data_IF_604151739841
#
_entry.id   IF_604151739841
#
_cell.length_a   1.000
_cell.length_b   1.000
_cell.length_c   1.000
_cell.angle_alpha   90.00
_cell.angle_beta   90.00
_cell.angle_gamma   90.00
#
_symmetry.space_group_name_H-M   'P 1'
#
loop_
_entity.id
_entity.type
_entity.pdbx_description
1 polymer ?
#
# COMPACT_ATOMS: atom_id res chain seq x y z
N UNK A 1 11.63 -32.24 58.30
CA UNK A 1 10.28 -31.72 57.56
C UNK A 1 10.74 -31.40 56.58
N UNK A 2 12.50 -30.98 56.21
CA UNK A 2 12.77 -30.87 54.78
C UNK A 2 12.63 -31.55 53.37
N UNK A 3 12.71 -32.79 53.71
CA UNK A 3 12.58 -33.97 53.26
C UNK A 3 11.52 -34.32 51.80
N UNK A 4 10.03 -33.64 52.61
CA UNK A 4 9.07 -33.64 52.02
C UNK A 4 8.24 -32.49 50.46
N UNK A 5 9.31 -31.27 51.07
CA UNK A 5 8.91 -30.26 50.36
C UNK A 5 10.35 -30.43 48.68
N UNK A 6 11.03 -31.40 49.29
CA UNK A 6 11.88 -31.45 48.33
C UNK A 6 11.38 -32.76 47.13
N UNK A 7 10.84 -33.67 47.60
CA UNK A 7 10.37 -34.77 46.63
C UNK A 7 9.33 -34.29 45.84
N UNK A 8 8.37 -32.89 46.29
CA UNK A 8 7.37 -32.51 45.32
C UNK A 8 7.46 -31.35 44.09
N UNK A 9 8.98 -31.58 44.24
CA UNK A 9 9.62 -30.35 43.54
C UNK A 9 10.44 -31.00 42.14
N UNK A 10 10.64 -32.55 42.01
CA UNK A 10 11.50 -33.29 41.41
C UNK A 10 10.35 -33.93 40.01
N UNK A 11 9.28 -33.84 40.11
CA UNK A 11 8.45 -34.33 38.79
C UNK A 11 7.40 -33.26 37.94
N UNK A 12 7.65 -32.29 38.61
CA UNK A 12 6.58 -31.32 37.97
C UNK A 12 7.42 -29.86 37.46
N UNK A 13 8.21 -29.47 37.76
CA UNK A 13 8.99 -28.57 37.56
C UNK A 13 9.37 -27.57 36.17
N UNK A 14 9.80 -28.70 35.00
CA UNK A 14 10.07 -28.52 33.81
C UNK A 14 8.25 -27.74 33.24
N UNK A 15 7.51 -28.51 33.50
CA UNK A 15 6.46 -27.92 32.95
C UNK A 15 5.49 -27.25 33.56
N UNK A 16 5.75 -27.24 34.93
CA UNK A 16 5.18 -26.14 35.67
C UNK A 16 5.88 -24.66 34.89
N UNK A 17 7.11 -24.83 34.96
CA UNK A 17 7.96 -23.21 34.31
C UNK A 17 7.40 -22.88 32.48
N UNK A 18 7.22 -23.99 31.73
CA UNK A 18 6.69 -23.63 30.32
C UNK A 18 5.35 -23.19 30.67
N UNK A 19 4.38 -23.70 31.68
CA UNK A 19 3.06 -22.96 31.94
C UNK A 19 3.37 -21.34 32.48
N UNK A 20 3.79 -21.12 33.50
CA UNK A 20 4.54 -20.40 33.78
C UNK A 20 5.03 -19.39 32.74
N UNK A 21 5.59 -19.40 32.09
CA UNK A 21 6.37 -18.90 30.70
C UNK A 21 5.27 -18.70 30.08
N UNK A 22 4.32 -19.54 29.45
CA UNK A 22 3.47 -19.51 28.52
C UNK A 22 2.56 -18.89 28.81
N UNK A 23 2.05 -18.46 29.81
CA UNK A 23 0.73 -17.54 30.75
C UNK A 23 1.20 -16.29 30.94
N UNK A 24 2.70 -15.93 31.17
CA UNK A 24 3.20 -14.81 31.48
C UNK A 24 3.63 -14.36 30.02
N UNK A 25 3.60 -14.94 28.93
CA UNK A 25 4.21 -14.66 27.28
C UNK A 25 2.44 -14.61 27.22
N UNK A 26 1.34 -14.82 27.36
CA UNK A 26 0.24 -14.72 26.85
C UNK A 26 -0.58 -13.73 27.50
N UNK A 27 -0.16 -13.30 28.80
CA UNK A 27 -0.22 -12.26 29.74
C UNK A 27 -0.35 -11.14 29.06
N UNK A 28 0.89 -11.04 28.43
CA UNK A 28 1.98 -9.97 28.02
C UNK A 28 1.53 -9.28 26.66
N UNK A 29 1.08 -10.59 26.17
CA UNK A 29 0.53 -10.90 24.79
C UNK A 29 -1.02 -9.73 24.51
N UNK A 30 -1.59 -10.15 26.25
CA UNK A 30 -3.10 -9.52 26.64
C UNK A 30 -2.84 -8.43 26.22
N UNK A 31 -1.98 -7.76 27.23
CA UNK A 31 -1.54 -6.41 27.12
C UNK A 31 -1.28 -5.52 26.01
N UNK A 32 -0.33 -6.37 25.67
CA UNK A 32 0.18 -4.94 23.99
C UNK A 32 -0.61 -5.25 23.02
N UNK A 33 -1.59 -6.45 23.10
CA UNK A 33 -2.61 -6.47 21.80
C UNK A 33 -3.64 -5.30 21.72
N UNK A 34 -3.92 -4.64 22.92
CA UNK A 34 -4.64 -3.49 22.89
C UNK A 34 -4.33 -2.52 22.20
N UNK A 35 -3.18 -2.02 23.04
CA UNK A 35 -2.41 -0.79 21.88
C UNK A 35 -1.78 -1.29 20.49
N UNK A 36 -1.34 -2.49 20.13
CA UNK A 36 -1.54 -2.98 19.08
C UNK A 36 -3.01 -2.86 18.35
N UNK A 37 -3.80 -3.55 18.66
CA UNK A 37 -5.20 -3.08 17.53
C UNK A 37 -5.61 -1.78 17.80
N UNK A 38 -5.51 -0.79 18.86
CA UNK A 38 -5.55 0.26 18.63
C UNK A 38 -4.54 1.01 17.36
N UNK A 39 -3.51 1.02 17.82
CA UNK A 39 -2.16 1.48 16.60
C UNK A 39 -2.55 1.09 15.17
N UNK A 40 -3.01 -0.18 15.35
CA UNK A 40 -3.26 -1.27 13.84
C UNK A 40 -4.47 -0.15 13.41
N UNK A 41 -5.76 -0.01 14.38
CA UNK A 41 -6.79 0.62 13.71
C UNK A 41 -7.03 2.04 13.12
N UNK A 42 -5.99 2.65 14.26
CA UNK A 42 -5.72 4.33 13.62
C UNK A 42 -4.57 4.35 12.55
N UNK A 43 -3.94 3.22 11.81
CA UNK A 43 -2.77 2.98 11.16
C UNK A 43 -3.98 2.48 9.90
N UNK A 44 -5.37 1.79 9.91
CA UNK A 44 -6.19 1.70 8.74
C UNK A 44 -7.01 2.69 8.44
N UNK A 45 -7.19 3.29 9.67
CA UNK A 45 -8.12 4.56 9.17
C UNK A 45 -7.31 5.31 8.13
N UNK A 46 -5.94 5.89 8.90
CA UNK A 46 -5.51 6.93 8.31
C UNK A 46 -4.90 6.51 6.95
N UNK A 47 -5.30 5.77 6.50
CA UNK A 47 -4.93 5.10 4.65
C UNK A 47 -6.26 5.16 4.33
N UNK A 48 -7.26 5.04 4.89
CA UNK A 48 -9.07 4.84 4.48
C UNK A 48 -9.07 6.48 4.64
N UNK A 49 -8.94 6.99 5.26
CA UNK A 49 -9.27 8.37 5.43
C UNK A 49 -8.96 9.24 4.23
N UNK A 50 -7.24 9.05 4.29
CA UNK A 50 -6.51 9.58 2.85
C UNK A 50 -7.36 8.99 1.29
N UNK A 51 -7.47 7.65 1.66
CA UNK A 51 -8.11 6.97 0.10
C UNK A 51 -9.66 7.98 -0.33
N UNK A 52 -10.79 8.14 0.83
CA UNK A 52 -11.64 9.00 0.84
C UNK A 52 -11.60 9.96 0.70
N UNK A 53 -10.83 10.60 1.11
CA UNK A 53 -10.69 11.83 0.65
C UNK A 53 -10.06 12.50 -0.43
N UNK A 54 -10.08 11.38 -1.73
CA UNK A 54 -9.85 11.40 -3.03
C UNK A 54 -11.28 12.33 -3.49
N UNK A 55 -12.39 11.47 -2.72
CA UNK A 55 -13.63 11.49 -3.72
C UNK A 55 -14.68 12.36 -2.49
N UNK A 56 -14.36 12.44 -1.19
CA UNK A 56 -15.46 13.38 -0.29
C UNK A 56 -14.63 14.57 0.27
N UNK A 57 -15.53 15.46 0.84
CA UNK A 57 -14.78 16.79 1.75
C UNK A 57 -13.75 15.82 2.94
N UNK A 58 -12.81 16.26 3.10
CA UNK A 58 -11.76 15.69 4.14
C UNK A 58 -12.88 15.43 5.32
N UNK A 59 -14.02 16.26 6.26
CA UNK A 59 -14.40 16.31 7.33
C UNK A 59 -15.50 14.60 7.37
N UNK A 60 -16.02 14.85 5.91
CA UNK A 60 -16.90 13.49 6.05
C UNK A 60 -16.29 12.24 5.90
N UNK A 61 -15.21 12.53 5.01
CA UNK A 61 -14.32 11.18 5.30
C UNK A 61 -14.06 10.81 6.57
N UNK A 62 -13.70 11.71 7.71
CA UNK A 62 -12.92 11.28 8.80
C UNK A 62 -14.17 10.41 9.93
N UNK A 63 -15.60 10.99 9.65
CA UNK A 63 -16.51 10.22 10.03
C UNK A 63 -16.74 9.06 9.66
N UNK A 64 -16.80 9.15 8.16
CA UNK A 64 -16.52 7.64 7.61
C UNK A 64 -15.92 6.91 8.30
N UNK A 65 -14.65 7.16 8.11
CA UNK A 65 -13.54 6.77 8.56
C UNK A 65 -13.44 5.96 10.00
N UNK A 66 -14.33 7.02 10.84
CA UNK A 66 -14.33 6.66 12.60
C UNK A 66 -15.31 5.38 12.85
N UNK A 67 -16.28 5.75 11.82
CA UNK A 67 -17.49 4.49 11.99
C UNK A 67 -17.11 3.10 11.54
N UNK A 68 -16.53 2.97 10.15
CA UNK A 68 -15.88 1.50 9.32
C UNK A 68 -14.80 1.20 10.28
N UNK A 69 -13.78 1.93 11.35
CA UNK A 69 -13.08 1.06 12.16
C UNK A 69 -13.60 0.80 13.32
N UNK A 70 -14.72 1.55 14.31
CA UNK A 70 -15.55 1.38 14.93
C UNK A 70 -16.21 -0.44 14.65
N UNK A 71 -16.77 0.30 13.66
CA UNK A 71 -17.45 -1.41 13.19
C UNK A 71 -16.50 -2.81 12.58
N UNK A 72 -15.74 -2.03 12.68
CA UNK A 72 -14.67 -3.70 12.48
C UNK A 72 -14.11 -3.83 13.71
N UNK A 73 -14.25 -3.16 14.90
CA UNK A 73 -13.41 -3.40 16.08
C UNK A 73 -14.73 -4.42 16.89
N UNK A 74 -15.78 -3.12 17.03
CA UNK A 74 -17.10 -4.08 17.54
C UNK A 74 -17.71 -5.43 17.22
N UNK A 75 -17.53 -5.30 16.12
CA UNK A 75 -17.67 -6.50 14.97
C UNK A 75 -17.19 -7.65 15.19
N UNK A 76 -15.84 -7.71 15.23
CA UNK A 76 -14.74 -8.22 15.62
C UNK A 76 -14.64 -8.87 17.10
N UNK A 77 -14.86 -8.10 18.43
CA UNK A 77 -15.38 -8.22 19.70
C UNK A 77 -16.74 -9.48 19.58
N UNK A 78 -18.00 -8.97 19.17
CA UNK A 78 -19.00 -9.75 18.93
C UNK A 78 -19.11 -10.89 18.49
N UNK A 79 -18.40 -10.77 17.10
CA UNK A 79 -18.30 -12.09 16.89
C UNK A 79 -17.21 -13.11 17.35
N UNK A 80 -17.02 -13.04 18.09
CA UNK A 80 -15.51 -13.90 19.05
C UNK A 80 -16.73 -13.94 20.10
N UNK A 81 -17.77 -13.19 20.85
CA UNK A 81 -18.64 -13.91 21.94
C UNK A 81 -19.55 -14.45 21.00
N UNK A 82 -20.24 -14.25 20.24
CA UNK A 82 -21.52 -15.14 19.30
C UNK A 82 -20.99 -16.81 19.34
N UNK A 83 -21.43 -17.84 20.19
CA UNK A 83 -21.91 -18.81 19.36
C UNK A 83 -22.46 -18.66 17.73
N UNK A 84 -22.13 -19.44 16.88
CA UNK A 84 -22.36 -19.85 15.44
C UNK A 84 -23.93 -20.70 15.74
N UNK A 85 -23.76 -21.99 16.48
CA UNK A 85 -25.05 -22.81 16.63
C UNK A 85 -25.81 -22.18 17.65
N UNK A 86 -25.76 -21.77 18.68
CA UNK A 86 -26.86 -20.84 19.64
C UNK A 86 -27.46 -19.82 19.01
N UNK A 87 -27.16 -18.62 18.00
CA UNK A 87 -27.42 -17.84 17.26
C UNK A 87 -26.89 -17.55 15.90
N UNK A 88 -27.32 -18.32 14.97
CA UNK A 88 -27.14 -18.27 13.62
C UNK A 88 -27.28 -16.72 13.18
N UNK A 89 -28.67 -16.36 13.15
CA UNK A 89 -29.57 -14.92 12.61
C UNK A 89 -28.20 -13.73 13.20
N UNK A 90 -28.32 -13.83 14.46
CA UNK A 90 -27.20 -12.55 15.41
C UNK A 90 -25.66 -12.69 14.34
N UNK A 91 -25.04 -13.67 14.50
CA UNK A 91 -24.07 -14.45 14.17
C UNK A 91 -23.66 -14.08 12.51
N UNK A 92 -24.84 -14.36 11.56
CA UNK A 92 -24.43 -13.97 10.46
C UNK A 92 -24.62 -12.54 9.88
N UNK A 93 -25.44 -11.64 10.88
CA UNK A 93 -26.20 -10.12 10.79
C UNK A 93 -24.44 -9.39 10.95
N UNK A 94 -23.86 -9.89 12.24
CA UNK A 94 -22.62 -9.25 12.67
C UNK A 94 -21.53 -9.68 11.76
N UNK A 95 -21.57 -11.12 10.82
CA UNK A 95 -20.59 -11.62 9.95
C UNK A 95 -20.35 -10.74 8.87
N UNK A 96 -22.03 -10.21 8.49
CA UNK A 96 -22.06 -9.57 7.03
C UNK A 96 -21.46 -8.40 7.55
N UNK A 97 -22.25 -7.75 8.20
CA UNK A 97 -21.14 -6.25 8.74
C UNK A 97 -20.69 -5.76 9.14
N UNK A 98 -19.23 -6.87 9.31
CA UNK A 98 -18.01 -7.18 9.23
C UNK A 98 -17.43 -7.14 7.79
N UNK A 99 -18.17 -7.86 6.90
CA UNK A 99 -17.60 -7.82 5.59
C UNK A 99 -17.65 -6.44 4.69
N UNK A 100 -18.67 -6.06 4.77
CA UNK A 100 -19.49 -4.79 4.58
C UNK A 100 -18.02 -3.91 4.71
N UNK A 101 -18.29 -3.32 6.02
CA UNK A 101 -16.82 -2.44 6.72
C UNK A 101 -15.58 -3.02 5.88
N UNK A 102 -14.73 -4.29 6.08
CA UNK A 102 -14.05 -4.71 5.86
C UNK A 102 -13.84 -4.50 4.51
N UNK A 103 -14.76 -4.75 3.51
CA UNK A 103 -14.55 -4.45 1.95
C UNK A 103 -14.20 -2.99 1.84
N UNK A 104 -15.20 -2.00 2.32
CA UNK A 104 -15.00 -0.91 2.30
C UNK A 104 -13.87 -0.49 2.97
N UNK A 105 -12.99 -0.91 4.42
CA UNK A 105 -11.99 -0.16 4.45
C UNK A 105 -10.81 -0.71 3.59
N UNK A 106 -10.55 -2.05 2.82
CA UNK A 106 -9.93 -2.22 2.12
C UNK A 106 -10.40 -1.16 0.48
N UNK A 107 -11.34 -1.37 -0.08
CA UNK A 107 -11.51 -0.25 -1.35
C UNK A 107 -10.81 0.67 -1.31
N UNK A 108 -11.08 1.75 0.07
CA UNK A 108 -10.51 3.19 0.06
C UNK A 108 -9.04 2.89 0.45
N UNK A 109 -8.77 2.09 1.31
CA UNK A 109 -7.09 2.08 1.51
C UNK A 109 -6.36 1.73 0.24
N UNK A 110 -6.77 0.95 -0.37
CA UNK A 110 -5.87 0.43 -1.62
C UNK A 110 -5.86 2.15 -2.93
N UNK A 111 -6.85 2.92 -2.68
CA UNK A 111 -6.15 3.91 -3.76
C UNK A 111 -5.17 4.86 -3.00
N UNK A 112 -5.07 4.82 -2.00
CA UNK A 112 -4.02 5.50 -0.75
C UNK A 112 -2.90 4.38 -1.73
N UNK A 113 -2.33 3.10 -1.05
CA UNK A 113 -1.81 2.46 -1.69
C UNK A 113 -1.09 2.19 -2.55
N UNK A 114 -2.32 2.46 -3.96
CA UNK A 114 -1.94 2.87 -5.79
C UNK A 114 -1.12 3.79 -5.72
N UNK A 115 -1.60 4.89 -5.17
CA UNK A 115 -0.88 6.22 -5.14
C UNK A 115 0.63 5.91 -4.87
N UNK A 116 0.85 5.40 -3.80
CA UNK A 116 2.48 5.19 -3.19
C UNK A 116 3.15 4.38 -4.08
N UNK A 117 2.53 3.06 -4.40
CA UNK A 117 3.12 2.08 -5.04
C UNK A 117 3.81 2.12 -6.96
N UNK A 118 2.86 3.57 -7.58
CA UNK A 118 2.69 3.51 -8.43
C UNK A 118 3.49 4.71 -9.17
N UNK A 119 3.86 5.73 -7.94
CA UNK A 119 3.89 6.88 -7.83
C UNK A 119 5.56 6.82 -8.55
N UNK A 120 5.93 6.17 -8.68
CA UNK A 120 7.60 6.36 -9.50
C UNK A 120 7.14 5.87 -10.95
N UNK A 121 6.46 4.94 -10.89
CA UNK A 121 6.53 4.39 -12.18
C UNK A 121 5.56 5.19 -13.40
N UNK A 122 4.81 5.86 -12.53
CA UNK A 122 4.25 6.96 -13.26
C UNK A 122 4.66 8.05 -13.70
N UNK A 123 5.62 8.54 -13.05
CA UNK A 123 6.90 9.93 -13.27
C UNK A 123 8.15 9.21 -13.83
N UNK A 124 8.43 7.96 -14.12
CA UNK A 124 9.02 7.63 -15.45
C UNK A 124 8.25 7.78 -16.60
N UNK A 125 7.11 7.22 -16.59
CA UNK A 125 6.58 6.93 -17.74
C UNK A 125 5.84 8.38 -17.99
N UNK A 126 5.68 9.43 -17.56
CA UNK A 126 5.46 11.36 -17.68
C UNK A 126 7.03 12.03 -18.25
N UNK A 127 8.18 11.27 -17.63
CA UNK A 127 9.56 12.29 -18.09
C UNK A 127 9.99 11.40 -19.53
N UNK A 128 9.81 9.86 -19.45
CA UNK A 128 10.01 9.03 -20.86
C UNK A 128 9.26 10.10 -22.16
N UNK A 129 7.45 10.38 -21.91
CA UNK A 129 6.77 10.59 -22.55
C UNK A 129 7.53 12.25 -23.28
N UNK A 130 7.88 12.87 -22.19
CA UNK A 130 8.50 14.63 -22.12
C UNK A 130 10.00 13.99 -23.42
N UNK A 131 9.96 13.13 -22.95
CA UNK A 131 12.04 12.89 -23.22
C UNK A 131 11.65 12.25 -25.07
N UNK A 132 10.78 11.22 -25.39
CA UNK A 132 9.92 10.90 -26.60
C UNK A 132 9.85 11.98 -27.38
N UNK A 133 8.99 12.95 -26.48
CA UNK A 133 8.06 14.07 -27.57
C UNK A 133 8.97 15.06 -28.29
N UNK A 134 9.95 15.47 -27.13
CA UNK A 134 11.18 16.52 -27.91
C UNK A 134 12.14 15.42 -28.60
N UNK A 135 12.73 14.52 -28.58
CA UNK A 135 13.27 13.59 -29.41
C UNK A 135 13.09 13.75 -30.76
N UNK A 136 11.46 12.97 -30.40
CA UNK A 136 10.82 13.11 -32.24
C UNK A 136 10.56 14.63 -32.86
N UNK A 137 10.55 15.51 -32.43
CA UNK A 137 10.52 16.75 -32.24
C UNK A 137 12.11 16.86 -33.04
N UNK A 138 13.12 16.41 -32.44
CA UNK A 138 14.27 17.09 -32.93
C UNK A 138 15.10 16.63 -34.50
N UNK A 139 14.59 14.99 -33.96
CA UNK A 139 14.47 14.05 -35.29
C UNK A 139 14.27 14.84 -36.81
N UNK A 140 12.66 15.20 -36.40
CA UNK A 140 12.17 16.50 -37.65
C UNK A 140 12.66 17.27 -37.88
N UNK A 141 13.36 18.43 -37.06
CA UNK A 141 13.97 19.23 -37.18
C UNK A 141 15.17 19.31 -38.09
N UNK A 142 16.28 17.59 -37.50
CA UNK A 142 17.59 17.68 -38.10
C UNK A 142 17.22 17.12 -39.51
N UNK A 143 16.42 16.31 -40.21
CA UNK A 143 15.94 15.71 -41.46
C UNK A 143 15.55 17.40 -42.08
N UNK A 144 14.52 18.13 -41.84
CA UNK A 144 14.63 19.31 -42.14
C UNK A 144 15.37 20.25 -42.19
N UNK A 145 16.46 20.70 -41.81
CA UNK A 145 17.68 20.87 -41.54
C UNK A 145 18.44 20.41 -43.25
N UNK A 146 18.72 19.17 -42.98
CA UNK A 146 19.47 18.20 -43.68
C UNK A 146 18.94 18.28 -44.87
N UNK A 147 17.53 18.21 -45.41
CA UNK A 147 16.96 18.66 -46.55
C UNK A 147 16.86 20.28 -47.19
N UNK A 148 17.07 21.02 -46.43
CA UNK A 148 17.42 22.46 -46.73
C UNK A 148 19.03 22.54 -47.32
N UNK A 149 20.01 21.51 -46.37
CA UNK A 149 21.11 22.17 -47.09
C UNK A 149 21.18 21.55 -48.54
N UNK A 150 20.87 20.13 -48.33
CA UNK A 150 21.26 19.37 -49.55
C UNK A 150 20.44 20.34 -50.85
N UNK A 151 19.33 21.19 -50.93
CA UNK A 151 18.90 21.70 -51.76
C UNK A 151 19.22 23.26 -51.97
N UNK A 152 19.87 23.82 -50.92
CA UNK A 152 20.83 24.78 -51.33
C UNK A 152 22.47 24.41 -51.91
N UNK A 153 22.56 23.23 -51.64
CA UNK A 153 23.69 23.19 -52.33
C UNK A 153 23.96 22.66 -53.80
N UNK A 154 22.75 21.50 -53.93
CA UNK A 154 22.00 21.64 -55.10
C UNK A 154 22.13 22.62 -56.18
N UNK A 155 21.40 23.53 -55.94
CA UNK A 155 21.32 25.00 -56.30
C UNK A 155 22.72 25.75 -56.40
N UNK A 156 23.76 25.71 -55.96
CA UNK A 156 25.50 26.20 -55.82
C UNK A 156 26.01 25.35 -56.81
N UNK A 157 25.63 24.06 -57.16
CA UNK A 157 26.40 23.05 -58.12
C UNK A 157 25.84 23.63 -59.35
N UNK A 158 24.35 24.06 -59.59
CA UNK A 158 23.88 24.36 -60.94
C UNK A 158 24.40 25.34 -61.30
N UNK A 159 24.62 26.81 -59.85
CA UNK A 159 24.87 28.01 -60.46
C UNK A 159 26.73 27.67 -61.00
N UNK A 160 27.64 26.82 -60.59
CA UNK A 160 28.93 26.18 -60.06
C UNK A 160 29.24 25.99 -62.07
N UNK A 161 28.33 25.12 -62.15
CA UNK A 161 28.06 24.24 -63.87
C UNK A 161 28.14 25.69 -64.62
N UNK A 162 27.17 26.55 -64.62
CA UNK A 162 26.75 27.41 -65.37
C UNK A 162 27.48 28.60 -65.27
N UNK A 163 28.59 28.81 -64.04
CA UNK A 163 29.54 29.72 -64.21
C UNK A 163 30.95 29.13 -65.22
N UNK A 164 30.78 27.91 -65.10
CA UNK A 164 32.10 26.98 -65.88
C UNK A 164 31.40 27.30 -67.68
N UNK A 165 30.50 26.78 -67.79
CA UNK A 165 29.72 27.33 -69.09
C UNK A 165 29.78 28.57 -69.96
N UNK A 166 29.59 29.36 -68.73
CA UNK A 166 29.87 30.84 -69.01
C UNK A 166 31.07 31.57 -69.14
N UNK A 167 32.32 30.74 -69.19
CA UNK A 167 33.32 31.38 -69.41
C UNK A 167 33.83 30.67 -71.09
N UNK A 168 34.45 32.02 -71.12
CA UNK A 168 34.46 32.06 -72.71
C UNK A 168 35.43 30.78 -73.15
N UNK A 169 36.25 30.18 -72.15
CA UNK A 169 37.50 29.17 -72.47
C UNK A 169 36.38 27.91 -72.93
N UNK A 170 35.70 28.09 -72.46
CA UNK A 170 34.37 26.56 -71.76
C UNK A 170 33.33 26.27 -72.36
N UNK A 171 32.43 27.24 -73.25
CA UNK A 171 31.54 27.65 -73.91
C UNK A 171 31.34 26.40 -74.81
N UNK A 172 30.07 25.75 -75.14
CA UNK A 172 30.02 24.16 -75.89
C UNK A 172 30.12 24.80 -77.32
N UNK A 173 29.62 26.07 -77.91
CA UNK A 173 29.30 26.81 -79.08
C UNK A 173 30.74 27.43 -79.94
N UNK A 174 31.89 27.11 -78.89
CA UNK A 174 33.33 27.92 -79.38
C UNK A 174 33.61 27.36 -80.57
N UNK A 175 34.38 28.02 -81.52
CA UNK A 175 35.21 27.07 -82.88
C UNK A 175 36.38 25.70 -82.00
N UNK A 176 36.80 25.13 -82.33
CA UNK A 176 37.66 24.47 -81.34
C UNK A 176 39.21 25.40 -81.37
N UNK A 177 39.33 26.42 -82.05
CA UNK A 177 40.08 27.45 -82.24
C UNK A 177 40.49 28.50 -81.43
N UNK A 178 39.43 28.62 -80.30
CA UNK A 178 39.37 29.76 -79.51
C UNK A 178 39.00 29.08 -78.23
N UNK A 179 38.76 27.68 -78.26
CA UNK A 179 38.98 26.97 -76.70
C UNK A 179 40.04 27.08 -76.32
N UNK A 180 40.07 27.54 -74.80
CA UNK A 180 41.49 27.85 -74.13
C UNK A 180 41.81 29.04 -73.95
N UNK A 181 40.89 30.30 -74.96
CA UNK A 181 41.16 31.42 -74.86
C UNK A 181 40.43 32.29 -73.33
N UNK A 182 41.00 32.62 -72.68
CA UNK A 182 40.65 33.01 -70.97
C UNK A 182 39.90 34.48 -71.39
N UNK A 183 38.75 34.35 -71.09
CA UNK A 183 37.88 35.87 -71.67
C UNK A 183 36.63 35.88 -70.10
N UNK A 184 36.96 36.89 -69.42
CA UNK A 184 36.25 37.25 -68.50
C UNK A 184 34.94 38.31 -69.30
N UNK A 185 33.99 37.88 -69.87
CA UNK A 185 33.12 38.37 -70.48
C UNK A 185 32.00 38.92 -69.35
N UNK A 186 30.92 40.06 -69.96
CA UNK A 186 30.19 40.04 -69.17
C UNK A 186 28.98 39.40 -68.64
N UNK A 187 28.75 38.45 -68.83
CA UNK A 187 28.11 37.11 -68.65
C UNK A 187 28.17 36.30 -67.52
N UNK A 188 29.63 36.04 -67.81
CA UNK A 188 30.49 35.43 -66.78
C UNK A 188 30.87 36.19 -65.38
N UNK A 189 30.86 37.37 -65.61
CA UNK A 189 30.66 38.53 -64.09
C UNK A 189 29.56 38.37 -63.57
N UNK A 190 28.21 38.21 -64.33
CA UNK A 190 26.98 38.19 -63.85
C UNK A 190 26.70 37.15 -62.86
N UNK A 191 26.94 35.88 -63.73
CA UNK A 191 26.74 34.49 -63.30
C UNK A 191 27.94 33.98 -62.30
N UNK A 192 29.15 34.96 -62.23
CA UNK A 192 30.01 34.64 -61.20
C UNK A 192 30.08 35.46 -59.68
N UNK A 193 29.08 36.24 -59.87
CA UNK A 193 28.68 37.65 -59.11
C UNK A 193 27.47 36.58 -57.90
N UNK A 194 26.61 36.04 -58.94
CA UNK A 194 25.05 35.59 -58.28
C UNK A 194 25.90 33.99 -57.64
N UNK A 195 26.48 33.27 -57.84
CA UNK A 195 27.52 32.26 -57.53
C UNK A 195 28.37 32.39 -56.20
N UNK A 196 28.80 33.67 -56.06
CA UNK A 196 29.91 33.66 -54.98
C UNK A 196 28.92 34.56 -53.72
N UNK A 197 27.91 35.37 -54.17
CA UNK A 197 26.81 35.39 -53.25
C UNK A 197 25.92 34.33 -52.27
N UNK A 198 25.46 33.44 -53.56
CA UNK A 198 25.01 32.00 -53.43
C UNK A 198 25.81 31.47 -52.44
N UNK A 199 27.10 31.07 -52.42
CA UNK A 199 27.85 30.93 -51.50
C UNK A 199 28.27 31.15 -50.52
N UNK A 200 28.26 32.51 -50.28
CA UNK A 200 28.45 33.39 -49.09
C UNK A 200 26.98 33.31 -48.35
N UNK A 201 25.91 33.16 -48.71
CA UNK A 201 24.94 32.97 -48.06
C UNK A 201 24.96 31.25 -47.63
N UNK A 202 25.05 30.75 -48.55
CA UNK A 202 25.25 28.97 -47.69
C UNK A 202 26.02 29.19 -46.51
N UNK A 203 27.23 29.10 -46.60
CA UNK A 203 28.53 29.44 -45.51
C UNK A 203 27.82 30.19 -44.13
N UNK A 204 26.63 31.13 -44.58
CA UNK A 204 26.67 32.23 -43.29
C UNK A 204 25.05 31.39 -42.63
N UNK A 205 24.37 30.29 -43.63
CA UNK A 205 23.64 29.62 -43.31
C UNK A 205 23.40 28.13 -42.36
N UNK A 206 25.19 27.61 -42.83
CA UNK A 206 25.66 26.65 -42.25
C UNK A 206 26.02 27.51 -40.62
N UNK A 207 26.35 28.40 -40.62
CA UNK A 207 27.06 28.74 -39.16
C UNK A 207 25.86 29.07 -38.76
N UNK A 208 25.34 29.75 -39.18
CA UNK A 208 23.53 30.07 -38.08
C UNK A 208 22.97 28.63 -37.93
N UNK A 209 23.53 27.87 -38.86
CA UNK A 209 22.65 25.98 -38.04
C UNK A 209 23.86 25.74 -36.96
N UNK A 210 24.92 26.23 -36.50
CA UNK A 210 25.83 25.56 -35.40
C UNK A 210 25.34 26.29 -34.54
N UNK A 211 24.32 27.31 -34.41
CA UNK A 211 23.96 28.22 -33.20
C UNK A 211 22.75 27.06 -32.72
N UNK A 212 21.79 26.80 -33.70
CA UNK A 212 20.96 25.59 -33.42
C UNK A 212 21.27 24.61 -32.77
N UNK A 213 22.25 24.19 -33.43
CA UNK A 213 22.64 22.58 -32.92
C UNK A 213 23.64 22.83 -31.29
N UNK A 214 23.85 23.81 -31.04
CA UNK A 214 24.52 24.17 -29.92
C UNK A 214 23.18 24.53 -28.53
N UNK A 215 22.31 24.77 -28.79
CA UNK A 215 20.99 25.36 -28.07
C UNK A 215 19.86 23.85 -28.27
N UNK A 216 20.05 23.00 -29.20
CA UNK A 216 19.96 21.50 -29.30
C UNK A 216 20.33 20.36 -28.17
N UNK A 217 21.86 20.90 -28.31
CA UNK A 217 22.87 19.93 -27.36
C UNK A 217 22.23 20.30 -25.96
N UNK A 218 22.18 21.99 -26.01
CA UNK A 218 22.09 22.55 -24.37
C UNK A 218 20.43 21.69 -23.92
N UNK A 219 19.42 21.59 -24.71
CA UNK A 219 17.96 20.83 -24.58
C UNK A 219 18.19 19.59 -23.69
N UNK A 220 19.46 18.49 -24.70
CA UNK A 220 19.34 17.25 -24.13
C UNK A 220 19.72 17.28 -23.27
N UNK A 221 21.35 18.13 -22.94
CA UNK A 221 21.89 18.19 -21.47
C UNK A 221 20.54 18.33 -20.75
N UNK A 222 19.34 19.28 -20.26
CA UNK A 222 18.34 19.53 -19.74
C UNK A 222 17.46 18.38 -19.52
N UNK A 223 17.27 17.53 -20.72
CA UNK A 223 16.59 16.24 -20.49
C UNK A 223 16.95 15.56 -19.13
N UNK A 224 18.31 15.33 -19.93
CA UNK A 224 19.48 14.26 -19.08
C UNK A 224 19.32 14.68 -17.31
N UNK A 225 18.84 16.06 -17.31
CA UNK A 225 19.11 16.57 -15.51
C UNK A 225 17.79 16.36 -15.57
N UNK A 226 16.64 16.37 -15.95
CA UNK A 226 15.18 16.02 -15.99
C UNK A 226 15.06 14.80 -15.15
N UNK A 227 15.83 13.90 -16.07
CA UNK A 227 15.73 12.29 -15.83
C UNK A 227 16.71 12.33 -14.04
N UNK A 228 17.76 12.98 -13.89
CA UNK A 228 18.63 12.18 -12.64
C UNK A 228 18.29 13.34 -11.62
N UNK A 229 17.37 14.82 -11.25
CA UNK A 229 17.90 15.38 -9.98
C UNK A 229 15.98 15.43 -9.62
N UNK A 230 16.38 14.40 -8.85
CA UNK A 230 14.66 14.53 -8.14
C UNK A 230 14.49 15.26 -7.72
N UNK A 231 15.37 16.48 -6.78
CA UNK A 231 15.10 17.45 -5.79
C UNK A 231 15.05 18.76 -6.42
N UNK A 232 15.46 18.54 -7.83
CA UNK A 232 15.05 20.34 -8.78
C UNK A 232 14.52 20.33 -9.62
N UNK A 233 13.48 19.15 -9.76
CA UNK A 233 13.12 19.14 -11.05
C UNK A 233 12.07 20.05 -11.51
N UNK A 234 11.36 20.89 -10.69
CA UNK A 234 11.40 22.38 -11.41
C UNK A 234 11.74 22.97 -12.23
N UNK A 235 12.83 23.34 -11.90
CA UNK A 235 13.87 23.79 -12.65
C UNK A 235 14.50 23.47 -13.96
N UNK A 236 14.73 21.85 -13.70
CA UNK A 236 15.13 21.19 -14.76
C UNK A 236 13.67 21.23 -15.95
N UNK A 237 12.91 21.21 -15.12
CA UNK A 237 11.56 21.44 -16.22
C UNK A 237 11.69 22.38 -16.86
N UNK A 238 11.52 23.39 -16.15
CA UNK A 238 11.95 25.03 -16.91
C UNK A 238 12.82 25.06 -17.86
N UNK A 239 13.64 24.96 -17.48
CA UNK A 239 15.08 24.68 -18.19
C UNK A 239 14.91 23.55 -19.54
N UNK A 240 14.28 22.83 -19.75
CA UNK A 240 13.81 22.01 -20.41
C UNK A 240 12.85 22.48 -21.68
N UNK A 241 11.19 23.36 -20.93
CA UNK A 241 10.65 23.75 -21.78
C UNK A 241 11.33 25.16 -22.47
N UNK A 242 11.82 25.92 -21.58
CA UNK A 242 12.75 27.11 -22.55
C UNK A 242 13.60 26.88 -23.58
N UNK A 243 14.17 25.83 -23.31
CA UNK A 243 15.36 24.91 -24.03
C UNK A 243 14.42 24.61 -25.69
N UNK A 244 13.23 24.06 -25.46
CA UNK A 244 12.90 24.07 -26.49
C UNK A 244 12.15 25.11 -27.29
N UNK A 245 11.88 25.87 -26.38
CA UNK A 245 11.25 27.46 -27.12
C UNK A 245 12.14 28.09 -27.85
N UNK A 246 13.51 28.24 -27.57
CA UNK A 246 14.21 28.99 -27.82
C UNK A 246 14.94 27.83 -29.17
N UNK A 247 15.06 26.81 -29.31
CA UNK A 247 15.53 25.37 -30.18
C UNK A 247 14.48 25.76 -31.41
N UNK A 248 12.72 26.19 -31.24
CA UNK A 248 11.85 26.04 -31.73
C UNK A 248 12.00 27.55 -32.52
N UNK A 249 12.36 29.05 -31.58
CA UNK A 249 12.32 29.66 -32.42
C UNK A 249 13.58 30.01 -33.32
N UNK A 250 14.81 29.97 -33.28
CA UNK A 250 16.02 29.95 -33.62
C UNK A 250 15.71 29.01 -35.03
N UNK A 251 14.87 28.33 -34.90
CA UNK A 251 14.67 27.32 -36.17
C UNK A 251 14.23 27.96 -36.83
N UNK A 252 12.65 28.09 -36.32
CA UNK A 252 11.63 29.20 -37.16
C UNK A 252 12.43 30.53 -38.19
N UNK A 253 12.91 31.08 -37.39
CA UNK A 253 13.31 32.54 -37.92
C UNK A 253 14.52 31.70 -39.30
N UNK A 254 15.23 31.18 -38.82
CA UNK A 254 16.62 30.70 -39.80
C UNK A 254 15.13 30.12 -41.36
N UNK A 255 14.55 29.11 -40.77
CA UNK A 255 13.98 28.31 -42.00
C UNK A 255 12.63 29.26 -42.80
N UNK A 256 11.90 30.11 -41.96
CA UNK A 256 10.59 30.96 -42.33
C UNK A 256 11.06 31.43 -44.50
N UNK A 257 12.50 31.93 -44.13
CA UNK A 257 12.91 32.22 -45.47
C UNK A 257 12.91 31.85 -46.47
N UNK A 258 12.73 30.28 -46.42
CA UNK A 258 12.94 29.22 -47.19
C UNK A 258 12.04 28.10 -47.20
N UNK A 259 10.92 27.91 -46.55
CA UNK A 259 10.26 27.38 -46.22
C UNK A 259 8.90 27.65 -45.81
N UNK A 260 7.13 26.79 -45.86
CA UNK A 260 6.24 27.50 -45.29
C UNK A 260 5.83 26.00 -44.43
N UNK A 261 6.48 24.78 -44.72
CA UNK A 261 6.36 23.29 -44.02
C UNK A 261 6.91 23.55 -43.07
N UNK A 262 6.99 23.80 -41.45
CA UNK A 262 7.71 23.65 -40.49
C UNK A 262 7.14 22.92 -39.54
N UNK A 263 7.80 21.75 -38.95
CA UNK A 263 7.58 21.14 -37.78
C UNK A 263 7.08 21.90 -36.83
N UNK A 264 5.70 21.14 -36.15
CA UNK A 264 4.79 21.77 -34.75
C UNK A 264 5.79 21.69 -33.50
N UNK A 265 5.97 22.04 -33.33
CA UNK A 265 6.50 21.65 -31.45
C UNK A 265 5.61 20.86 -30.88
N UNK A 266 5.98 20.30 -29.82
CA UNK A 266 5.11 19.15 -29.16
C UNK A 266 4.46 20.08 -28.01
N UNK A 267 3.38 19.63 -27.71
CA UNK A 267 2.87 20.64 -26.34
C UNK A 267 3.09 20.04 -25.09
N UNK A 268 4.52 20.63 -24.53
CA UNK A 268 4.55 19.84 -23.26
C UNK A 268 3.21 19.72 -22.60
N UNK A 269 3.19 19.31 -21.44
CA UNK A 269 2.14 19.23 -20.24
C UNK A 269 2.91 19.95 -19.27
N UNK A 270 1.66 20.66 -18.40
CA UNK A 270 2.10 21.99 -17.66
C UNK A 270 3.01 21.11 -16.72
N UNK A 271 3.74 21.67 -15.61
CA UNK A 271 5.03 21.34 -14.32
C UNK A 271 3.72 20.76 -13.05
N UNK A 272 2.69 21.55 -13.22
CA UNK A 272 1.53 21.05 -12.32
C UNK A 272 1.43 19.78 -12.66
N UNK A 273 1.16 19.35 -14.40
CA UNK A 273 0.51 18.37 -14.19
C UNK A 273 1.14 16.62 -13.96
N UNK A 274 2.60 17.63 -14.44
CA UNK A 274 3.89 16.77 -14.17
C UNK A 274 4.24 16.27 -12.77
N UNK A 275 3.80 17.13 -12.00
CA UNK A 275 3.93 16.36 -10.58
C UNK A 275 2.88 16.76 -9.96
N UNK A 276 1.32 16.22 -10.49
CA UNK A 276 0.46 16.22 -9.82
C UNK A 276 0.54 14.77 -9.63
N UNK A 277 0.02 14.65 -7.78
CA UNK A 277 -0.26 13.28 -7.58
C UNK A 277 -1.42 12.44 -8.39
N UNK A 278 -1.18 11.14 -8.28
CA UNK A 278 -1.97 10.46 -9.21
C UNK A 278 -3.42 10.52 -8.22
N UNK A 279 -4.89 11.12 -9.09
CA UNK A 279 -5.51 10.66 -8.42
C UNK A 279 -6.18 9.64 -9.24
N UNK A 280 -6.69 8.52 -8.34
CA UNK A 280 -7.15 7.24 -8.99
C UNK A 280 -8.07 7.97 -9.03
N UNK A 281 -8.99 7.81 -10.45
CA UNK A 281 -10.22 7.69 -11.11
C UNK A 281 -10.49 5.86 -11.30
N UNK A 282 -11.89 5.67 -11.26
CA UNK A 282 -12.49 4.46 -11.85
C UNK A 282 -11.97 4.11 -13.26
N UNK A 283 -11.69 5.27 -13.92
CA UNK A 283 -11.01 4.73 -15.03
C UNK A 283 -9.59 4.21 -15.47
N UNK A 284 -9.07 4.01 -14.23
CA UNK A 284 -7.51 3.33 -13.68
C UNK A 284 -7.71 2.37 -13.63
N UNK A 285 -8.73 1.47 -13.53
CA UNK A 285 -8.80 0.02 -12.55
C UNK A 285 -8.53 -0.89 -14.00
N UNK A 286 -8.30 -0.86 -15.28
CA UNK A 286 -7.43 -1.71 -15.85
C UNK A 286 -5.87 -2.01 -15.63
N UNK A 287 -5.33 -0.75 -14.82
CA UNK A 287 -3.93 -1.36 -14.21
C UNK A 287 -3.95 -1.86 -12.59
N UNK A 288 -4.97 -2.60 -12.50
CA UNK A 288 -4.99 -3.33 -11.23
C UNK A 288 -4.07 -4.23 -10.42
N UNK A 289 -3.32 -3.49 -9.51
CA UNK A 289 -2.54 -4.42 -9.22
C UNK A 289 -2.46 -4.87 -7.53
N UNK A 290 -2.29 -6.23 -7.77
CA UNK A 290 -2.88 -6.49 -6.57
C UNK A 290 -2.15 -6.90 -4.96
N UNK A 291 -1.17 -6.34 -4.89
CA UNK A 291 0.00 -5.63 -3.53
C UNK A 291 -0.86 -4.84 -2.85
N UNK A 292 -0.49 -3.77 -3.77
CA UNK A 292 -1.85 -2.76 -2.38
C UNK A 292 -2.97 -3.40 -1.90
N UNK A 293 -3.63 -4.06 -2.89
CA UNK A 293 -4.61 -4.93 -2.27
C UNK A 293 -4.68 -5.54 -0.87
N UNK A 294 -3.41 -6.17 -1.46
CA UNK A 294 -3.00 -7.49 -0.14
C UNK A 294 -2.49 -6.51 1.10
N UNK A 295 -2.25 -5.26 0.68
CA UNK A 295 -1.07 -4.63 2.16
C UNK A 295 -2.66 -4.17 2.67
N UNK A 296 -3.13 -3.64 1.98
CA UNK A 296 -4.93 -3.09 2.61
C UNK A 296 -5.25 -3.59 3.49
N UNK A 297 -5.74 -5.06 2.54
CA UNK A 297 -6.78 -6.14 3.20
C UNK A 297 -5.46 -7.15 4.91
N UNK A 298 -4.42 -7.04 4.77
CA UNK A 298 -3.53 -7.64 6.15
C UNK A 298 -3.48 -6.41 6.79
N UNK A 299 -3.43 -5.10 6.93
CA UNK A 299 -3.54 -4.14 8.48
C UNK A 299 -5.23 -4.38 8.53
N UNK A 300 -5.96 -4.76 8.25
CA UNK A 300 -7.54 -4.75 8.21
C UNK A 300 -7.84 -6.69 9.25
N UNK A 301 -7.12 -7.63 8.59
CA UNK A 301 -6.91 -8.64 8.64
C UNK A 301 -6.42 -9.28 9.82
N UNK A 302 -5.12 -8.19 10.51
CA UNK A 302 -4.26 -8.60 11.91
C UNK A 302 -5.38 -8.15 13.19
N UNK A 303 -6.06 -6.80 12.74
CA UNK A 303 -6.74 -5.88 13.69
C UNK A 303 -8.07 -6.58 13.62
N UNK A 304 -8.70 -7.22 12.78
CA UNK A 304 -9.79 -8.34 13.11
C UNK A 304 -9.38 -9.50 14.28
N UNK A 305 -8.02 -10.35 13.38
CA UNK A 305 -7.61 -11.21 14.38
C UNK A 305 -7.13 -11.15 15.31
N UNK A 306 -6.17 -9.71 15.99
CA UNK A 306 -5.92 -10.08 17.19
C UNK A 306 -7.22 -9.20 18.41
N UNK A 307 -8.54 -8.44 17.95
CA UNK A 307 -9.34 -8.28 18.32
C UNK A 307 -10.31 -9.52 19.01
N UNK A 308 -10.19 -10.52 17.56
CA UNK A 308 -10.79 -11.78 18.13
C UNK A 308 -10.25 -12.16 19.10
N UNK A 309 -9.00 -12.38 19.33
CA UNK A 309 -7.79 -12.95 20.12
C UNK A 309 -8.13 -12.63 21.64
N UNK A 310 -8.33 -11.20 21.45
CA UNK A 310 -8.37 -10.55 22.86
C UNK A 310 -9.72 -10.93 23.71
N UNK A 311 -10.47 -11.75 23.26
CA UNK A 311 -11.87 -11.40 23.94
C UNK A 311 -11.58 -13.55 24.23
N UNK A 312 -10.80 -14.33 23.32
CA UNK A 312 -10.74 -15.39 23.58
C UNK A 312 -9.31 -15.79 24.74
N UNK A 313 -8.89 -15.00 24.57
CA UNK A 313 -7.78 -15.25 25.28
C UNK A 313 -7.95 -15.01 27.11
N UNK A 314 -7.81 -15.64 27.87
CA UNK A 314 -7.78 -15.89 29.50
C UNK A 314 -7.24 -14.90 30.60
N UNK A 315 -8.39 -14.33 31.28
CA UNK A 315 -7.54 -13.45 32.34
C UNK A 315 -6.21 -13.95 32.60
N UNK A 316 -5.13 -13.33 33.20
CA UNK A 316 -3.85 -13.52 33.45
C UNK A 316 -3.68 -14.55 34.47
N UNK A 317 -2.49 -15.28 34.86
CA UNK A 317 -2.64 -15.96 35.71
C UNK A 317 -3.31 -15.98 37.05
N UNK A 318 -3.89 -16.78 37.32
CA UNK A 318 -4.54 -17.30 38.48
C UNK A 318 -3.46 -17.25 40.03
N UNK A 319 -3.66 -16.44 40.95
CA UNK A 319 -3.02 -17.01 42.21
C UNK A 319 -3.32 -17.86 42.81
N UNK A 320 -2.91 -18.95 43.67
CA UNK A 320 -3.04 -19.95 44.48
C UNK A 320 -4.54 -19.71 44.70
N UNK A 321 -4.43 -18.64 45.50
CA UNK A 321 -6.09 -18.29 46.36
C UNK A 321 -7.23 -17.88 45.31
N UNK A 322 -6.96 -17.14 44.49
CA UNK A 322 -7.73 -16.92 43.35
C UNK A 322 -8.32 -18.15 42.73
N UNK A 323 -7.53 -18.99 42.32
CA UNK A 323 -8.09 -20.50 41.98
C UNK A 323 -9.09 -21.03 43.15
N UNK A 324 -8.50 -21.45 44.23
CA UNK A 324 -9.46 -22.05 45.78
C UNK A 324 -10.62 -21.21 45.75
N UNK A 325 -11.03 -19.76 45.49
CA UNK A 325 -11.83 -19.30 45.32
C UNK A 325 -12.51 -19.30 44.39
N UNK A 326 -12.54 -19.71 42.91
CA UNK A 326 -12.98 -19.95 41.60
C UNK A 326 -13.67 -21.70 42.51
N UNK A 327 -12.78 -22.05 42.47
CA UNK A 327 -13.26 -23.89 42.84
C UNK A 327 -14.68 -23.58 43.98
N UNK A 328 -14.52 -22.72 44.92
CA UNK A 328 -15.05 -22.57 45.73
C UNK A 328 -16.54 -21.74 45.09
N UNK A 329 -16.85 -21.25 44.36
CA UNK A 329 -17.38 -20.64 43.44
C UNK A 329 -18.29 -21.41 42.73
N UNK A 330 -17.73 -22.23 42.57
CA UNK A 330 -18.44 -23.57 41.43
C UNK A 330 -18.87 -24.66 42.32
N UNK A 331 -18.59 -24.66 43.71
CA UNK A 331 -19.17 -25.60 44.20
C UNK A 331 -20.51 -25.21 44.95
N UNK A 332 -20.58 -23.92 45.05
CA UNK A 332 -22.47 -23.51 45.12
C UNK A 332 -23.33 -23.69 44.05
N UNK A 333 -23.00 -24.21 42.48
CA UNK A 333 -23.67 -24.72 41.91
C UNK A 333 -24.25 -25.98 41.53
N UNK A 334 -25.22 -26.43 41.70
CA UNK A 334 -26.26 -28.07 42.43
C UNK A 334 -26.24 -28.31 40.99
N UNK A 335 -26.69 -27.70 39.76
CA UNK A 335 -27.28 -28.11 37.99
C UNK A 335 -26.70 -27.57 37.41
N UNK A 336 -25.96 -28.75 36.58
CA UNK A 336 -24.92 -28.64 35.28
C UNK A 336 -25.93 -29.26 34.03
N UNK A 337 -25.61 -28.59 33.48
CA UNK A 337 -26.39 -29.18 32.01
C UNK A 337 -25.26 -28.52 30.91
N UNK A 338 -25.82 -30.18 29.77
CA UNK A 338 -24.72 -29.59 28.65
C UNK A 338 -25.69 -28.65 27.78
N UNK A 339 -25.24 -27.78 26.49
CA UNK A 339 -25.87 -26.76 25.76
C UNK A 339 -25.77 -27.52 24.82
N UNK A 340 -26.29 -27.10 24.13
CA UNK A 340 -26.49 -27.37 22.31
C UNK A 340 -25.40 -26.79 21.93
N UNK A 341 -24.23 -26.14 22.24
CA UNK A 341 -23.13 -25.61 22.04
C UNK A 341 -21.58 -26.98 22.49
N UNK A 342 -22.43 -27.60 22.96
CA UNK A 342 -21.35 -28.84 23.66
C UNK A 342 -21.10 -28.29 25.24
N UNK A 343 -21.33 -27.67 25.68
CA UNK A 343 -20.55 -26.35 26.80
C UNK A 343 -21.33 -26.61 28.30
N UNK A 344 -21.14 -26.90 29.41
CA UNK A 344 -21.36 -26.96 30.33
C UNK A 344 -22.45 -25.62 31.19
N UNK A 345 -23.70 -26.05 30.85
CA UNK A 345 -24.29 -24.48 31.28
C UNK A 345 -24.73 -24.63 32.93
N UNK A 346 -24.83 -23.39 33.79
CA UNK A 346 -25.17 -23.16 35.03
C UNK A 346 -26.37 -22.59 34.78
N UNK A 347 -27.82 -22.48 35.49
CA UNK A 347 -28.57 -21.64 35.93
C UNK A 347 -28.57 -20.94 37.11
N UNK A 348 -28.67 -19.98 36.84
CA UNK A 348 -28.85 -18.73 37.76
C UNK A 348 -29.53 -18.64 38.23
N UNK A 349 -30.92 -18.55 38.07
CA UNK A 349 -32.28 -18.34 38.54
C UNK A 349 -32.33 -19.53 40.18
N UNK A 350 -33.30 -19.01 40.69
CA UNK A 350 -33.79 -19.63 41.44
C UNK A 350 -34.60 -21.04 41.36
N UNK A 351 -34.35 -21.90 41.26
CA UNK A 351 -35.82 -23.45 41.64
C UNK A 351 -36.70 -22.41 42.19
N UNK A 352 -37.96 -23.50 41.75
CA UNK A 352 -39.71 -23.50 42.42
C UNK A 352 -39.22 -23.87 43.69
N UNK A 353 -38.38 -24.93 44.03
CA UNK A 353 -38.13 -25.25 45.35
C UNK A 353 -37.43 -24.72 45.95
N UNK A 354 -36.33 -23.83 46.05
CA UNK A 354 -35.65 -22.76 46.04
C UNK A 354 -36.60 -21.47 47.07
N UNK A 355 -37.36 -20.98 45.78
CA UNK A 355 -38.30 -19.97 46.15
C UNK A 355 -39.45 -20.53 47.38
N UNK A 356 -39.42 -21.69 47.32
CA UNK A 356 -40.61 -22.12 48.35
C UNK A 356 -39.83 -22.39 49.53
N UNK A 357 -38.30 -22.27 49.68
CA UNK A 357 -37.83 -22.53 50.91
C UNK A 357 -36.83 -21.24 51.91
N UNK A 358 -37.22 -20.41 51.11
CA UNK A 358 -36.40 -18.94 51.21
C UNK A 358 -34.88 -18.86 51.20
N UNK A 359 -34.22 -20.05 50.31
CA UNK A 359 -33.01 -20.03 49.90
C UNK A 359 -32.39 -18.12 49.37
N UNK A 360 -31.02 -18.03 50.10
CA UNK A 360 -30.14 -16.83 50.05
C UNK A 360 -29.50 -17.14 49.27
N UNK A 361 -29.67 -16.19 47.73
CA UNK A 361 -29.07 -16.33 46.37
C UNK A 361 -27.95 -15.45 46.41
N UNK A 362 -27.23 -14.93 47.31
CA UNK A 362 -26.72 -13.66 47.20
C UNK A 362 -24.74 -14.08 46.90
N UNK A 363 -24.12 -15.34 48.14
CA UNK A 363 -23.18 -16.08 47.42
C UNK A 363 -23.39 -16.38 46.03
N UNK A 364 -24.35 -17.51 45.59
CA UNK A 364 -24.85 -17.94 43.89
C UNK A 364 -24.40 -16.36 42.98
N UNK A 365 -24.62 -15.51 43.29
CA UNK A 365 -25.13 -14.23 42.56
C UNK A 365 -23.83 -13.62 42.47
N UNK A 366 -22.79 -13.61 43.67
CA UNK A 366 -21.68 -13.31 44.22
C UNK A 366 -20.71 -14.33 42.90
N UNK A 367 -20.74 -15.14 43.20
CA UNK A 367 -20.20 -16.61 42.34
C UNK A 367 -20.42 -16.25 40.57
N UNK A 368 -21.47 -16.19 40.23
CA UNK A 368 -21.69 -15.62 38.85
C UNK A 368 -20.77 -14.52 38.48
N UNK A 369 -20.95 -13.30 39.08
CA UNK A 369 -20.55 -12.13 39.07
C UNK A 369 -18.96 -12.33 39.27
N UNK A 370 -18.30 -12.76 39.70
CA UNK A 370 -17.01 -12.47 40.10
C UNK A 370 -16.38 -13.59 38.67
N UNK A 371 -16.75 -14.97 38.42
CA UNK A 371 -16.73 -15.60 37.49
C UNK A 371 -16.77 -15.29 36.46
N UNK A 372 -18.03 -14.21 35.91
CA UNK A 372 -18.21 -13.62 34.69
C UNK A 372 -17.07 -12.20 34.56
N UNK A 373 -16.53 -11.78 35.81
CA UNK A 373 -16.18 -10.24 35.58
C UNK A 373 -15.00 -11.57 35.60
N UNK A 374 -14.01 -12.16 35.25
CA UNK A 374 -13.07 -13.04 35.10
C UNK A 374 -13.25 -14.02 34.16
N UNK A 375 -14.21 -13.73 33.18
CA UNK A 375 -14.11 -14.68 31.78
C UNK A 375 -14.16 -16.16 32.18
N UNK A 376 -14.94 -16.30 33.24
CA UNK A 376 -14.32 -17.86 33.05
C UNK A 376 -16.23 -18.97 33.29
N UNK A 377 -16.89 -17.62 32.94
CA UNK A 377 -18.27 -18.02 32.71
C UNK A 377 -18.47 -16.45 31.51
N UNK A 378 -19.37 -17.23 30.67
CA UNK A 378 -19.73 -17.12 29.41
C UNK A 378 -21.50 -16.54 29.46
N UNK A 379 -22.02 -15.44 29.27
CA UNK A 379 -23.33 -15.20 29.42
C UNK A 379 -24.28 -15.71 28.07
N UNK A 380 -25.05 -16.90 28.46
CA UNK A 380 -25.52 -17.29 27.43
C UNK A 380 -27.33 -16.46 27.34
N UNK A 381 -27.57 -16.16 28.53
CA UNK A 381 -29.17 -15.35 28.55
C UNK A 381 -29.29 -14.92 29.84
N UNK A 382 -30.01 -13.92 30.49
CA UNK A 382 -30.34 -13.77 31.76
C UNK A 382 -30.30 -14.49 32.33
N UNK A 383 -30.85 -15.53 32.52
CA UNK A 383 -30.99 -16.75 33.42
C UNK A 383 -30.19 -17.49 33.07
N UNK A 384 -29.01 -17.91 32.68
CA UNK A 384 -28.38 -19.06 32.19
C UNK A 384 -26.81 -18.70 32.04
N UNK A 385 -25.73 -18.58 32.61
CA UNK A 385 -24.43 -18.91 31.86
C UNK A 385 -23.54 -20.22 31.86
N UNK A 386 -22.93 -20.46 30.55
CA UNK A 386 -22.14 -21.29 30.31
C UNK A 386 -20.21 -21.16 30.58
N UNK A 387 -19.91 -22.28 30.67
CA UNK A 387 -17.89 -22.47 31.17
C UNK A 387 -17.81 -22.06 29.95
N UNK A 388 -16.65 -20.81 30.15
CA UNK A 388 -15.87 -20.72 29.11
C UNK A 388 -14.52 -21.64 28.88
N UNK A 389 -14.02 -21.83 27.81
CA UNK A 389 -12.77 -22.68 27.53
C UNK A 389 -12.42 -22.65 28.29
N UNK A 390 -11.72 -21.49 28.85
CA UNK A 390 -10.53 -20.97 29.93
C UNK A 390 -10.92 -22.19 31.15
N UNK A 391 -12.23 -21.93 31.41
CA UNK A 391 -12.37 -22.87 33.57
C UNK A 391 -12.02 -24.70 32.83
N UNK A 392 -11.69 -25.28 31.86
CA UNK A 392 -12.03 -26.71 31.38
C UNK A 392 -10.67 -26.89 32.05
N UNK A 393 -9.68 -26.56 31.63
CA UNK A 393 -8.58 -26.71 32.19
C UNK A 393 -8.10 -27.18 33.34
N UNK A 394 -8.73 -25.63 34.24
CA UNK A 394 -8.56 -25.73 35.35
C UNK A 394 -9.16 -26.63 36.08
N UNK A 395 -10.03 -26.70 35.98
CA UNK A 395 -10.98 -28.25 36.26
C UNK A 395 -10.76 -29.12 36.51
N UNK A 396 -10.14 -29.21 35.35
CA UNK A 396 -9.34 -31.07 35.11
C UNK A 396 -7.89 -31.10 35.55
N UNK A 397 -6.87 -30.05 35.76
CA UNK A 397 -5.85 -30.41 36.62
C UNK A 397 -6.18 -30.25 38.34
N UNK A 398 -7.18 -29.47 38.69
CA UNK A 398 -7.57 -30.02 39.71
C UNK A 398 -8.38 -30.90 40.68
N UNK A 399 -8.90 -31.59 39.77
CA UNK A 399 -9.80 -32.55 39.92
C UNK A 399 -8.54 -33.86 39.56
N UNK A 400 -7.72 -33.75 38.49
CA UNK A 400 -6.46 -34.25 38.45
C UNK A 400 -5.89 -34.75 39.34
N UNK A 401 -5.77 -34.17 40.25
CA UNK A 401 -5.00 -33.70 41.71
C UNK A 401 -5.58 -34.56 42.72
N UNK A 402 -7.03 -34.17 42.86
CA UNK A 402 -7.56 -34.76 43.63
C UNK A 402 -8.07 -35.79 43.51
N UNK A 403 -7.96 -36.82 41.87
CA UNK A 403 -7.78 -38.23 42.33
C UNK A 403 -6.92 -39.21 42.35
N UNK A 404 -5.47 -38.05 41.77
CA UNK A 404 -4.68 -38.70 42.05
C UNK A 404 -4.36 -39.07 43.54
N UNK A 405 -4.60 -38.18 44.51
CA UNK A 405 -4.55 -38.29 46.08
C UNK A 405 -5.45 -38.96 46.67
N UNK A 406 -7.05 -39.54 46.21
CA UNK A 406 -7.47 -40.53 46.56
C UNK A 406 -6.99 -41.48 46.02
N UNK A 407 -6.38 -41.97 44.89
CA UNK A 407 -5.49 -43.66 44.41
C UNK A 407 -4.43 -43.61 45.27
N UNK A 408 -3.80 -42.30 45.59
CA UNK A 408 -2.80 -42.84 46.31
C UNK A 408 -3.02 -43.28 48.27
N UNK A 409 -3.86 -42.53 48.50
CA UNK A 409 -4.35 -42.69 49.38
C UNK A 409 -5.19 -44.10 49.76
N UNK A 410 -6.27 -44.77 49.01
CA UNK A 410 -6.15 -46.15 48.86
C UNK A 410 -5.10 -47.26 48.69
N UNK A 411 -4.73 -46.76 47.26
CA UNK A 411 -2.95 -47.93 47.41
C UNK A 411 -2.63 -47.92 48.67
N UNK A 412 -2.55 -46.78 49.85
CA UNK A 412 -1.99 -46.84 50.98
C UNK A 412 -2.37 -47.85 52.00
N UNK A 413 -3.88 -47.16 52.13
CA UNK A 413 -5.20 -47.98 52.80
C UNK A 413 -4.66 -49.86 52.60
N UNK A 414 -4.75 -49.92 51.52
CA UNK A 414 -4.86 -51.76 50.59
C UNK A 414 -3.20 -51.89 51.01
N UNK A 415 -2.25 -51.82 51.34
CA UNK A 415 -1.20 -52.46 51.74
C UNK A 415 -0.89 -52.07 53.32
N UNK A 416 -1.73 -51.15 53.76
CA UNK A 416 -1.14 -51.39 55.03
C UNK A 416 -2.45 -52.35 55.74
N UNK A 417 -3.96 -52.89 55.31
CA UNK A 417 -4.41 -54.38 55.42
C UNK A 417 -4.03 -55.52 54.60
N UNK A 418 -2.78 -55.07 53.96
CA UNK A 418 -2.20 -56.33 53.95
C UNK A 418 -0.99 -56.62 54.58
N UNK A 419 -0.31 -55.66 55.45
CA UNK A 419 0.77 -55.82 56.17
C UNK A 419 0.45 -56.09 57.69
N UNK A 420 -0.80 -55.32 57.89
CA UNK A 420 -1.02 -55.79 59.22
C UNK A 420 -2.08 -56.88 59.33
#
# INVERSE_FOLDING_TARGET
MENRLLTKLKSGGIGRLINIVQTLFVSLLRIWSIPIVLLLSVASGFTTFYGMSYFITPWIALIITVAIQSIIVICSFELAGIHCKANRLRYFSVLVSLIIAFTASMAFSYFKFYEISEHDTIRIERINGVGNQVDDYLKKLVSVKSNLLAEQKSELEKLGKEVSQAYFGSHPDIPPQFRDQVGEGPTWRYVNSIYQDKKAQLAQLEEQFKAVDQSIATLEIGLNKLDSDLAHSEQAYQEVSQGLHKVQLEFNQLTAKYRTDLPSAPVLITYSQFTETVKPTVNNLPKFTLFPLIIAGMVDFFTVLLSYRLEFSAPGPLTAQEEELVFECLKQFNEFRINENDAVEIIIEKTDIERARHYVDWPRMFAVGLLLSRGFLRKVDERRVEFAPNLYPLIAEKMGDKLQKIKRAQALAEHNARNG
#
